data_IF_050125318325
#
_entry.id   IF_050125318325
#
_cell.length_a   1.000
_cell.length_b   1.000
_cell.length_c   1.000
_cell.angle_alpha   90.00
_cell.angle_beta   90.00
_cell.angle_gamma   90.00
#
_symmetry.space_group_name_H-M   'P 1'
#
loop_
_entity.id
_entity.type
_entity.pdbx_description
1 polymer ?
#
# COMPACT_ATOMS: atom_id res chain seq x y z
N UNK A 1 -9.44 -61.90 47.78
CA UNK A 1 -9.88 -61.81 49.26
C UNK A 1 -9.66 -60.46 49.19
N UNK A 2 -10.11 -59.29 50.10
CA UNK A 2 -10.57 -58.41 50.78
C UNK A 2 -9.73 -57.26 51.09
N UNK A 3 -9.52 -55.75 50.56
CA UNK A 3 -10.11 -54.96 51.40
C UNK A 3 -10.40 -53.75 50.52
N UNK A 4 -11.12 -53.23 50.71
CA UNK A 4 -12.01 -51.63 51.56
C UNK A 4 -10.79 -50.53 51.90
N UNK A 5 -10.56 -49.85 50.81
CA UNK A 5 -11.06 -48.10 51.36
C UNK A 5 -10.74 -47.43 52.37
N UNK A 6 -10.36 -45.96 51.52
CA UNK A 6 -10.99 -44.96 52.59
C UNK A 6 -10.74 -43.71 51.55
N UNK A 7 -12.44 -43.22 51.71
CA UNK A 7 -11.88 -41.86 50.86
C UNK A 7 -11.11 -40.93 51.47
N UNK A 8 -10.12 -39.71 51.20
CA UNK A 8 -10.22 -38.83 51.78
C UNK A 8 -10.61 -37.44 50.77
N UNK A 9 -11.77 -36.88 51.31
CA UNK A 9 -12.24 -35.37 50.42
C UNK A 9 -10.98 -34.36 50.84
N UNK A 10 -10.69 -33.82 49.62
CA UNK A 10 -9.19 -32.74 50.12
C UNK A 10 -10.69 -31.84 49.34
N UNK A 11 -10.85 -30.82 50.11
CA UNK A 11 -12.16 -29.46 49.26
C UNK A 11 -10.69 -28.71 49.79
N UNK A 12 -10.08 -27.98 48.17
CA UNK A 12 -8.98 -26.91 48.60
C UNK A 12 -9.42 -25.93 47.31
N UNK A 13 -10.24 -24.44 47.77
CA UNK A 13 -9.82 -23.48 47.97
C UNK A 13 -9.60 -22.80 46.03
N UNK A 14 -10.84 -22.16 45.91
CA UNK A 14 -10.89 -20.86 45.46
C UNK A 14 -10.08 -19.92 45.09
N UNK A 15 -9.14 -19.92 44.41
CA UNK A 15 -8.39 -18.06 44.58
C UNK A 15 -8.49 -17.93 42.87
N UNK A 16 -9.16 -17.24 42.94
CA UNK A 16 -9.75 -16.41 41.43
C UNK A 16 -9.06 -15.65 41.24
N UNK A 17 -8.21 -15.34 40.40
CA UNK A 17 -7.37 -14.80 39.43
C UNK A 17 -8.18 -14.29 38.58
N UNK A 18 -8.95 -13.26 38.52
CA UNK A 18 -9.47 -11.90 37.69
C UNK A 18 -8.14 -11.04 37.38
N UNK A 19 -7.00 -11.88 36.38
CA UNK A 19 -5.92 -11.38 35.85
C UNK A 19 -6.88 -10.35 34.42
N UNK A 20 -6.89 -9.00 34.84
CA UNK A 20 -6.68 -8.25 34.05
C UNK A 20 -5.73 -7.70 33.41
N UNK A 21 -5.78 -8.80 31.90
CA UNK A 21 -5.05 -8.74 30.69
C UNK A 21 -4.71 -7.04 30.60
N UNK A 22 -3.70 -6.54 30.56
CA UNK A 22 -3.35 -5.19 30.27
C UNK A 22 -2.98 -5.69 28.81
N UNK A 23 -3.91 -5.38 28.17
CA UNK A 23 -3.28 -5.38 26.24
C UNK A 23 -2.67 -4.02 26.18
N UNK A 24 -1.30 -4.04 26.66
CA UNK A 24 -0.31 -2.88 26.81
C UNK A 24 -0.41 -2.62 24.77
N UNK A 25 -0.79 -0.91 24.71
CA UNK A 25 -1.15 -1.17 23.15
C UNK A 25 0.33 -1.45 22.75
N UNK A 26 0.75 -1.95 21.81
CA UNK A 26 1.91 -2.44 20.90
C UNK A 26 1.68 -0.75 19.80
N UNK A 27 2.32 -0.15 20.50
CA UNK A 27 3.16 1.11 19.77
C UNK A 27 4.02 0.05 18.15
N UNK A 28 3.29 0.04 16.95
CA UNK A 28 3.65 0.00 16.34
C UNK A 28 4.62 0.74 15.33
N UNK A 29 5.72 0.45 16.32
CA UNK A 29 7.72 0.89 15.91
C UNK A 29 7.19 0.96 14.61
N UNK A 30 6.97 1.96 13.74
CA UNK A 30 7.30 2.40 12.05
C UNK A 30 8.86 2.02 11.85
N UNK A 31 9.46 1.66 12.51
CA UNK A 31 11.23 1.59 11.90
C UNK A 31 10.74 -0.36 11.20
N UNK A 32 10.04 -0.66 10.16
CA UNK A 32 9.55 -1.62 9.42
C UNK A 32 10.53 -2.13 8.78
N UNK A 33 11.31 -2.99 9.30
CA UNK A 33 11.92 -4.25 8.50
C UNK A 33 11.18 -4.85 7.67
N UNK A 34 9.62 -4.49 7.39
CA UNK A 34 8.89 -5.60 6.91
C UNK A 34 9.51 -5.64 5.41
N UNK A 35 9.58 -7.07 4.93
CA UNK A 35 9.80 -7.60 3.69
C UNK A 35 9.23 -6.80 2.39
N UNK A 36 10.29 -5.80 2.16
CA UNK A 36 9.57 -4.90 1.00
C UNK A 36 9.58 -6.33 -0.53
N UNK A 37 8.23 -6.43 -0.72
CA UNK A 37 8.18 -6.91 -1.92
C UNK A 37 8.03 -6.10 -3.33
N UNK A 38 9.51 -5.53 -3.75
CA UNK A 38 9.30 -4.85 -4.59
C UNK A 38 8.95 -5.49 -6.01
N UNK A 39 8.33 -4.87 -6.63
CA UNK A 39 8.03 -4.87 -7.91
C UNK A 39 8.85 -4.91 -9.08
N UNK A 40 8.93 -6.45 -9.93
CA UNK A 40 9.66 -5.93 -11.07
C UNK A 40 9.35 -5.02 -12.19
N UNK A 41 10.22 -5.20 -13.32
CA UNK A 41 9.59 -4.16 -14.43
C UNK A 41 7.98 -5.39 -15.18
N UNK A 42 8.30 -6.62 -15.50
CA UNK A 42 6.98 -7.15 -16.04
C UNK A 42 5.77 -6.95 -15.03
N UNK A 43 5.92 -7.00 -13.28
CA UNK A 43 4.74 -7.14 -12.43
C UNK A 43 4.34 -5.36 -12.57
N UNK A 44 5.13 -4.41 -12.62
CA UNK A 44 4.95 -2.90 -13.02
C UNK A 44 4.15 -2.75 -14.19
N UNK A 45 4.80 -3.22 -15.43
CA UNK A 45 3.53 -3.27 -16.39
C UNK A 45 1.68 -3.78 -16.61
N UNK A 46 2.19 -5.43 -16.01
CA UNK A 46 1.07 -5.83 -15.91
C UNK A 46 0.24 -5.12 -15.05
N UNK A 47 0.34 -4.29 -13.33
CA UNK A 47 -0.04 -3.92 -13.09
C UNK A 47 -1.19 -2.43 -13.70
N UNK A 48 -0.06 -1.86 -14.38
CA UNK A 48 -0.77 -0.55 -14.89
C UNK A 48 -1.28 -0.59 -15.87
N UNK A 49 -0.89 -1.30 -16.87
CA UNK A 49 -1.32 -1.12 -18.73
C UNK A 49 -2.60 -1.00 -19.02
N UNK A 50 -2.83 -0.33 -19.52
CA UNK A 50 -4.45 0.07 -19.70
C UNK A 50 -5.67 -0.17 -18.39
N UNK A 51 -5.29 0.59 -17.06
CA UNK A 51 -5.74 1.03 -16.17
C UNK A 51 -5.76 2.20 -16.06
N UNK A 52 -6.82 2.39 -15.18
CA UNK A 52 -7.04 3.64 -14.17
C UNK A 52 -6.29 3.16 -12.54
N UNK A 53 -5.68 4.19 -12.28
CA UNK A 53 -5.12 3.73 -10.68
C UNK A 53 -5.50 5.20 -9.93
N UNK A 54 -6.49 4.43 -8.87
CA UNK A 54 -6.54 5.46 -7.79
C UNK A 54 -5.50 5.58 -6.85
N UNK A 55 -4.62 6.50 -6.20
CA UNK A 55 -3.96 6.72 -5.01
C UNK A 55 -4.07 8.05 -4.09
N UNK A 56 -3.51 7.78 -3.05
CA UNK A 56 -3.88 8.70 -1.98
C UNK A 56 -2.19 9.05 -1.19
N UNK A 57 -1.71 10.49 -1.34
CA UNK A 57 -0.39 10.53 -0.76
C UNK A 57 -0.23 9.80 0.65
N UNK A 58 0.75 9.90 1.30
CA UNK A 58 0.89 9.68 2.95
C UNK A 58 0.13 10.38 3.80
N UNK A 59 -0.31 11.30 3.88
CA UNK A 59 -0.99 12.19 4.26
C UNK A 59 -2.71 11.68 4.45
N UNK A 60 -2.60 11.13 3.70
CA UNK A 60 -4.48 10.57 3.22
C UNK A 60 -5.43 12.00 2.70
N UNK A 61 -4.62 12.88 2.52
CA UNK A 61 -5.33 14.41 1.87
C UNK A 61 -5.58 14.45 0.80
N UNK A 62 -4.94 13.48 0.07
CA UNK A 62 -4.72 13.89 -1.69
C UNK A 62 -4.94 12.86 -2.67
N UNK A 63 -5.96 12.77 -3.15
CA UNK A 63 -6.28 11.56 -4.12
C UNK A 63 -6.08 11.91 -5.29
N UNK A 64 -5.01 11.00 -6.10
CA UNK A 64 -5.16 11.28 -8.05
C UNK A 64 -5.45 10.34 -8.05
N UNK A 65 -6.00 10.20 -9.46
CA UNK A 65 -6.68 9.22 -10.45
C UNK A 65 -5.89 9.54 -11.77
N UNK A 66 -5.38 8.34 -12.37
CA UNK A 66 -4.66 8.53 -13.55
C UNK A 66 -4.85 7.18 -14.15
N UNK A 67 -4.85 7.56 -15.51
CA UNK A 67 -5.22 6.55 -16.74
C UNK A 67 -3.98 5.94 -17.57
N UNK A 68 -3.38 5.20 -17.46
CA UNK A 68 -2.27 4.51 -18.02
C UNK A 68 -2.32 3.77 -19.43
N UNK A 69 -2.13 4.64 -20.65
CA UNK A 69 -2.62 3.25 -21.97
C UNK A 69 -1.38 2.72 -22.40
N UNK A 70 -1.58 1.64 -23.11
CA UNK A 70 -0.47 0.75 -23.44
C UNK A 70 0.63 1.50 -24.40
N UNK A 71 0.06 2.79 -25.07
CA UNK A 71 1.03 3.76 -25.93
C UNK A 71 2.19 4.25 -25.38
N UNK A 72 1.86 4.26 -23.78
CA UNK A 72 3.33 4.52 -23.06
C UNK A 72 2.96 6.65 -22.92
N UNK A 73 1.06 6.58 -23.00
CA UNK A 73 0.71 7.68 -22.55
C UNK A 73 -0.21 7.64 -20.79
N UNK A 74 0.11 8.71 -20.34
CA UNK A 74 -0.58 9.00 -19.61
C UNK A 74 -1.56 9.73 -19.07
N UNK A 75 -2.72 10.17 -18.29
CA UNK A 75 -4.00 11.22 -18.63
C UNK A 75 -4.01 11.03 -16.81
N UNK A 76 -3.86 12.35 -16.13
CA UNK A 76 -4.15 12.80 -14.83
C UNK A 76 -5.68 13.49 -14.40
N UNK A 77 -6.37 13.08 -13.64
CA UNK A 77 -7.35 13.87 -13.37
C UNK A 77 -6.56 14.81 -12.16
N UNK A 78 -6.96 15.85 -11.97
CA UNK A 78 -6.20 16.77 -10.90
C UNK A 78 -6.97 18.34 -10.61
N UNK A 79 -7.65 18.28 -9.94
CA UNK A 79 -8.64 19.81 -9.06
C UNK A 79 -9.75 20.32 -10.55
N UNK A 80 -10.30 18.77 -11.17
CA UNK A 80 -11.24 18.79 -12.47
C UNK A 80 -10.45 18.96 -13.51
N UNK A 81 -9.29 19.63 -13.36
CA UNK A 81 -8.46 19.71 -14.11
C UNK A 81 -7.87 18.21 -15.34
N UNK A 82 -7.73 18.01 -16.37
CA UNK A 82 -6.95 16.87 -17.38
C UNK A 82 -5.57 17.63 -17.97
N UNK A 83 -4.62 16.23 -17.01
CA UNK A 83 -3.24 16.53 -17.68
C UNK A 83 -3.00 15.67 -17.90
N UNK A 84 -2.36 16.10 -19.36
CA UNK A 84 -1.55 14.96 -19.72
C UNK A 84 0.10 14.28 -20.10
N UNK A 85 0.32 13.30 -20.24
CA UNK A 85 1.65 12.91 -19.71
C UNK A 85 2.39 11.78 -20.42
N UNK A 86 3.58 11.19 -20.62
CA UNK A 86 4.13 9.75 -20.75
C UNK A 86 4.28 9.15 -19.18
N UNK A 87 4.47 7.73 -19.53
CA UNK A 87 4.43 6.99 -19.06
C UNK A 87 5.47 5.67 -19.15
N UNK A 88 6.37 4.99 -18.53
CA UNK A 88 7.00 3.75 -19.08
C UNK A 88 7.43 3.10 -17.83
N UNK A 89 7.97 1.75 -17.79
CA UNK A 89 8.41 1.19 -16.83
C UNK A 89 9.99 0.83 -17.13
N UNK A 90 11.05 1.19 -15.83
CA UNK A 90 12.53 0.89 -16.46
C UNK A 90 12.80 -0.46 -15.39
N UNK A 91 13.78 -1.54 -16.04
CA UNK A 91 14.27 -2.47 -15.35
C UNK A 91 15.91 -2.18 -14.57
N UNK A 92 15.91 -2.15 -13.07
CA UNK A 92 17.07 -2.25 -12.53
C UNK A 92 17.90 -3.49 -12.52
N UNK A 93 19.13 -3.37 -12.44
CA UNK A 93 20.25 -4.46 -12.96
C UNK A 93 19.62 -5.83 -11.51
N UNK A 94 19.35 -5.10 -10.65
CA UNK A 94 18.61 -6.16 -9.75
C UNK A 94 17.38 -6.90 -10.06
N UNK A 95 16.66 -6.54 -10.65
CA UNK A 95 15.87 -7.15 -11.63
C UNK A 95 14.07 -6.27 -11.12
N UNK A 96 14.39 -5.32 -10.02
CA UNK A 96 13.66 -4.62 -9.67
C UNK A 96 13.01 -3.34 -10.63
N UNK A 97 11.35 -2.84 -11.17
CA UNK A 97 11.15 -2.48 -11.99
C UNK A 97 11.11 -0.82 -11.19
N UNK A 98 10.91 0.19 -11.84
CA UNK A 98 10.26 1.80 -12.06
C UNK A 98 9.60 2.58 -12.34
N UNK A 99 8.17 3.20 -12.45
CA UNK A 99 7.64 3.49 -13.04
C UNK A 99 7.88 4.76 -13.30
N UNK A 100 8.32 5.37 -14.47
CA UNK A 100 8.57 6.87 -14.77
C UNK A 100 7.34 7.18 -14.84
N UNK A 101 6.98 8.92 -14.93
CA UNK A 101 6.11 9.20 -15.01
C UNK A 101 7.05 10.63 -15.98
N UNK A 102 6.18 11.22 -16.95
CA UNK A 102 6.54 12.57 -17.24
C UNK A 102 5.49 13.03 -17.63
N UNK A 103 4.53 14.30 -17.02
CA UNK A 103 3.54 15.38 -16.77
C UNK A 103 4.21 16.40 -17.70
N UNK A 104 2.80 16.76 -18.42
CA UNK A 104 3.17 18.05 -19.23
C UNK A 104 3.84 19.38 -17.90
N UNK A 105 4.95 20.17 -18.73
CA UNK A 105 5.31 20.66 -18.09
C UNK A 105 6.77 20.44 -16.98
N UNK A 106 6.60 18.97 -16.75
CA UNK A 106 7.52 18.39 -15.44
C UNK A 106 8.59 17.62 -16.23
N UNK A 107 9.36 17.64 -15.09
CA UNK A 107 10.77 16.57 -15.37
C UNK A 107 10.34 15.38 -15.19
N UNK A 108 10.84 14.07 -15.95
CA UNK A 108 10.47 12.98 -15.80
C UNK A 108 10.91 12.37 -14.42
N UNK A 109 10.45 11.35 -13.71
CA UNK A 109 10.36 11.62 -12.50
C UNK A 109 10.13 9.93 -12.05
N UNK A 110 11.02 8.91 -11.93
CA UNK A 110 11.22 7.52 -11.79
C UNK A 110 10.61 7.16 -10.50
N UNK A 111 10.21 6.41 -9.85
CA UNK A 111 9.77 5.84 -8.44
C UNK A 111 9.99 3.78 -8.23
N UNK A 112 9.90 3.56 -7.39
CA UNK A 112 9.63 2.08 -7.03
C UNK A 112 8.66 1.90 -6.37
N UNK A 113 7.76 0.45 -6.84
CA UNK A 113 6.59 0.19 -5.86
C UNK A 113 6.78 -0.87 -5.38
N UNK A 114 6.25 -1.22 -4.22
CA UNK A 114 6.57 -2.39 -3.21
C UNK A 114 4.86 -2.64 -2.90
N UNK A 115 4.71 -4.03 -2.59
CA UNK A 115 3.11 -4.43 -1.93
C UNK A 115 3.65 -4.82 -0.68
N UNK A 116 3.27 -4.25 0.66
CA UNK A 116 3.40 -4.39 1.82
C UNK A 116 2.16 -5.10 2.40
N UNK A 117 1.95 -5.77 3.23
CA UNK A 117 0.38 -6.02 3.54
C UNK A 117 -0.68 -6.41 2.60
N UNK A 118 -0.22 -6.83 1.56
CA UNK A 118 -1.21 -7.09 0.21
C UNK A 118 -1.66 -5.53 -0.20
N UNK A 119 -1.12 -4.27 0.01
CA UNK A 119 -1.54 -3.42 -0.53
C UNK A 119 -0.08 -2.40 -1.07
N UNK A 120 -0.18 -2.07 -2.80
CA UNK A 120 0.82 -1.34 -3.17
C UNK A 120 0.95 0.24 -2.50
N UNK A 121 2.51 0.43 -2.45
CA UNK A 121 2.60 1.80 -2.57
C UNK A 121 3.99 1.97 -2.92
N UNK A 122 4.18 3.79 -3.56
CA UNK A 122 5.22 4.31 -4.01
C UNK A 122 6.35 4.78 -3.10
N UNK A 123 7.42 4.80 -3.59
CA UNK A 123 8.29 5.09 -2.89
C UNK A 123 9.33 6.47 -3.28
N UNK A 124 9.82 6.91 -2.43
CA UNK A 124 11.05 7.83 -3.51
C UNK A 124 12.08 6.93 -2.19
N UNK A 125 12.97 7.03 -3.49
CA UNK A 125 14.30 6.85 -2.63
C UNK A 125 15.47 7.94 -3.03
N UNK A 126 16.06 8.26 -1.39
CA UNK A 126 16.50 9.74 -1.18
C UNK A 126 18.12 9.24 -1.32
N UNK A 127 18.80 10.29 -1.24
CA UNK A 127 20.03 10.10 -1.29
C UNK A 127 21.10 9.45 -0.57
N UNK A 128 20.49 8.96 0.86
CA UNK A 128 20.92 8.06 1.97
C UNK A 128 20.66 7.12 1.75
N UNK A 129 19.91 6.52 0.68
CA UNK A 129 19.53 5.01 0.96
C UNK A 129 18.03 4.84 0.62
N UNK A 130 17.68 5.45 2.04
CA UNK A 130 16.34 5.79 2.60
C UNK A 130 15.30 5.38 1.63
N UNK A 131 14.36 4.69 2.03
CA UNK A 131 12.75 4.45 0.84
C UNK A 131 11.78 5.27 1.76
N UNK A 132 11.32 6.12 1.22
CA UNK A 132 10.27 7.06 1.68
C UNK A 132 9.07 6.60 0.89
N UNK A 133 8.17 6.27 1.51
CA UNK A 133 6.36 6.16 1.58
C UNK A 133 5.72 7.45 0.51
N UNK A 134 5.75 8.07 0.04
CA UNK A 134 4.94 8.64 -0.55
C UNK A 134 3.57 8.82 -1.05
N UNK A 135 3.03 7.35 -1.18
CA UNK A 135 1.76 7.03 -1.93
C UNK A 135 1.38 5.73 -1.57
N UNK A 136 -0.01 5.35 -1.23
CA UNK A 136 -0.56 4.25 -1.34
C UNK A 136 -1.61 4.31 -2.50
N UNK A 137 -1.61 3.03 -3.29
CA UNK A 137 -2.33 2.83 -4.50
C UNK A 137 -3.49 1.94 -3.36
N UNK A 138 -4.76 2.76 -4.20
CA UNK A 138 -6.32 2.28 -3.74
C UNK A 138 -7.19 1.54 -4.58
N UNK A 139 -6.79 1.30 -5.45
CA UNK A 139 -7.41 0.85 -6.74
C UNK A 139 -6.77 0.84 -8.17
N UNK A 140 -6.75 -0.37 -8.47
CA UNK A 140 -6.60 -0.29 -10.06
C UNK A 140 -7.84 -1.25 -10.55
N UNK A 141 -8.11 -0.63 -11.72
CA UNK A 141 -9.17 -0.46 -12.83
C UNK A 141 -9.32 -0.62 -13.69
N UNK A 142 -9.67 -1.76 -14.67
CA UNK A 142 -9.55 -2.23 -16.35
C UNK A 142 -9.84 -0.80 -17.06
N UNK A 143 -9.58 -0.61 -17.99
CA UNK A 143 -9.93 1.06 -19.33
C UNK A 143 -9.84 2.45 -18.48
N UNK A 144 -10.32 3.09 -18.90
CA UNK A 144 -10.37 4.38 -19.23
C UNK A 144 -11.42 5.15 -19.04
N UNK A 145 -10.69 5.11 -16.61
CA UNK A 145 -12.03 5.55 -16.41
C UNK A 145 -11.65 6.97 -15.40
N UNK A 146 -11.36 8.07 -15.98
CA UNK A 146 -11.09 8.96 -16.08
C UNK A 146 -12.42 10.16 -15.84
N UNK A 147 -13.30 9.28 -14.61
CA UNK A 147 -14.33 10.05 -13.82
C UNK A 147 -13.87 11.26 -12.94
N UNK A 148 -14.06 12.66 -13.52
CA UNK A 148 -14.30 13.47 -12.43
C UNK A 148 -15.42 12.77 -11.49
N UNK A 149 -15.49 12.60 -10.07
CA UNK A 149 -16.46 12.48 -10.09
C UNK A 149 -17.54 13.64 -9.64
N UNK A 150 -19.11 14.14 -10.17
CA UNK A 150 -19.87 14.43 -9.43
C UNK A 150 -19.55 15.16 -8.06
N UNK A 151 -18.39 16.12 -7.75
CA UNK A 151 -18.04 16.77 -6.40
C UNK A 151 -18.61 18.31 -6.96
N UNK A 152 -19.61 18.14 -7.23
CA UNK A 152 -20.18 19.41 -7.39
C UNK A 152 -21.25 19.31 -7.02
N UNK A 153 -21.57 19.23 -6.04
CA UNK A 153 -23.05 19.69 -4.46
C UNK A 153 -22.49 19.33 -2.80
N UNK A 154 -21.36 20.19 -2.36
CA UNK A 154 -21.99 20.69 -1.29
C UNK A 154 -23.22 20.48 -1.49
N UNK A 155 -24.29 20.32 -0.31
CA UNK A 155 -25.29 20.60 0.37
C UNK A 155 -24.75 22.02 1.42
#
# INVERSE_FOLDING_TARGET
MKKSAIFVFIVSMLLTMSGCVQVSDVKESDTGSGDYNWLTASQLKQLFTKRTVTSINSSGTESKTYYHSSKGEVTQLRNGKTRKGFWRVTKKRDGSGRICLKMEGGKEQCRAIAKIGGRYYKFVVKKDGQHKKVVSYKKFESGKKLCSPCLYKKF
#
